data_IF_442000738146
#
_entry.id   IF_442000738146
#
_cell.length_a   1.000
_cell.length_b   1.000
_cell.length_c   1.000
_cell.angle_alpha   90.00
_cell.angle_beta   90.00
_cell.angle_gamma   90.00
#
_symmetry.space_group_name_H-M   'P 1'
#
loop_
_entity.id
_entity.type
_entity.pdbx_description
1 polymer ?
#
# COMPACT_ATOMS: atom_id res chain seq x y z
N UNK A 1 -21.78 76.48 -83.02
CA UNK A 1 -21.60 75.11 -83.90
C UNK A 1 -22.46 75.08 -85.15
N UNK A 2 -23.28 75.40 -84.93
CA UNK A 2 -24.56 75.39 -86.25
C UNK A 2 -23.78 76.27 -87.71
N UNK A 3 -23.45 77.89 -87.21
CA UNK A 3 -23.07 78.62 -88.09
C UNK A 3 -22.01 78.32 -89.05
N UNK A 4 -20.99 77.69 -88.34
CA UNK A 4 -19.39 77.35 -89.06
C UNK A 4 -19.54 76.55 -89.87
N UNK A 5 -20.48 75.44 -89.52
CA UNK A 5 -20.71 73.99 -90.15
C UNK A 5 -21.19 74.38 -91.58
N UNK A 6 -22.30 75.12 -91.33
CA UNK A 6 -23.43 75.73 -92.32
C UNK A 6 -22.46 76.97 -93.63
N UNK A 7 -21.89 77.65 -92.99
CA UNK A 7 -20.97 78.30 -94.06
C UNK A 7 -19.67 77.73 -94.61
N UNK A 8 -19.32 76.95 -94.08
CA UNK A 8 -18.48 75.99 -94.52
C UNK A 8 -19.00 75.06 -95.46
N UNK A 9 -20.20 74.32 -95.16
CA UNK A 9 -20.74 73.57 -96.41
C UNK A 9 -21.48 74.48 -97.58
N UNK A 10 -21.85 75.43 -96.71
CA UNK A 10 -22.62 76.61 -98.40
C UNK A 10 -21.20 76.62 -99.40
N UNK A 11 -19.82 77.08 -98.53
CA UNK A 11 -18.66 77.58 -99.57
C UNK A 11 -18.62 76.53 -99.96
N UNK A 12 -18.52 75.22 -99.57
CA UNK A 12 -18.25 73.58 -100.44
C UNK A 12 -19.13 73.89 -101.27
N UNK A 13 -20.55 73.93 -101.17
CA UNK A 13 -21.38 73.54 -102.47
C UNK A 13 -21.01 74.98 -103.34
N UNK A 14 -21.42 76.07 -103.51
CA UNK A 14 -20.32 77.01 -104.09
C UNK A 14 -19.56 76.51 -104.83
N UNK A 15 -18.34 75.82 -104.01
CA UNK A 15 -17.19 75.56 -105.39
C UNK A 15 -17.62 74.18 -105.80
N UNK A 16 -18.26 73.17 -105.53
CA UNK A 16 -18.72 72.55 -106.05
C UNK A 16 -19.71 72.93 -107.76
N UNK A 17 -20.12 73.42 -107.20
CA UNK A 17 -21.25 74.20 -108.59
C UNK A 17 -20.24 75.14 -109.56
N UNK A 18 -19.05 75.22 -109.05
CA UNK A 18 -18.83 76.48 -109.61
C UNK A 18 -18.15 76.16 -111.26
N UNK A 19 -18.31 77.30 -112.06
CA UNK A 19 -18.33 76.88 -113.35
C UNK A 19 -16.93 76.78 -113.99
N UNK A 20 -16.39 75.26 -114.24
CA UNK A 20 -15.00 75.51 -115.12
C UNK A 20 -14.41 75.92 -115.77
N UNK A 21 -13.24 76.13 -116.16
CA UNK A 21 -12.39 77.31 -117.23
C UNK A 21 -12.15 76.12 -118.59
N UNK A 22 -12.38 76.44 -119.38
CA UNK A 22 -11.95 75.19 -120.22
C UNK A 22 -10.43 75.29 -120.99
N UNK A 23 -9.75 74.46 -120.92
CA UNK A 23 -8.09 74.07 -120.63
C UNK A 23 -7.40 74.39 -119.68
N UNK A 24 -8.00 74.27 -118.55
CA UNK A 24 -7.31 74.53 -117.52
C UNK A 24 -7.60 74.17 -116.23
N UNK A 25 -7.34 74.24 -114.74
CA UNK A 25 -8.31 73.71 -113.59
C UNK A 25 -8.31 74.22 -112.63
N UNK A 26 -8.58 75.22 -113.08
CA UNK A 26 -9.44 76.13 -111.91
C UNK A 26 -10.73 76.75 -112.77
N UNK A 27 -11.98 77.07 -111.83
CA UNK A 27 -13.19 77.00 -111.92
C UNK A 27 -13.50 78.90 -111.29
N UNK A 28 -14.74 79.30 -111.83
CA UNK A 28 -15.25 80.48 -111.70
C UNK A 28 -16.52 80.58 -110.42
N UNK A 29 -15.64 81.18 -109.30
CA UNK A 29 -16.79 81.09 -108.32
C UNK A 29 -17.28 82.66 -108.01
N UNK A 30 -18.18 83.18 -107.18
CA UNK A 30 -18.71 84.17 -106.87
C UNK A 30 -17.58 84.57 -105.77
N UNK A 31 -17.38 85.48 -106.24
CA UNK A 31 -16.34 86.28 -104.64
C UNK A 31 -17.11 86.81 -104.09
N UNK A 32 -17.96 87.58 -103.86
CA UNK A 32 -18.67 88.14 -102.99
C UNK A 32 -19.14 86.98 -102.35
N UNK A 33 -19.90 86.03 -102.46
CA UNK A 33 -20.66 85.48 -101.48
C UNK A 33 -19.58 84.20 -101.13
N UNK A 34 -18.66 83.71 -101.77
CA UNK A 34 -17.25 83.39 -101.06
C UNK A 34 -16.34 83.99 -99.92
N UNK A 35 -16.47 85.67 -99.90
CA UNK A 35 -15.77 86.05 -99.17
C UNK A 35 -16.69 86.37 -97.82
N UNK A 36 -17.67 86.93 -98.00
CA UNK A 36 -19.37 86.52 -96.82
C UNK A 36 -19.25 85.12 -95.81
N UNK A 37 -19.13 84.22 -96.75
CA UNK A 37 -19.05 82.88 -96.08
C UNK A 37 -17.70 82.96 -95.44
N UNK A 38 -16.91 82.84 -95.85
CA UNK A 38 -15.48 83.13 -95.34
C UNK A 38 -14.91 84.19 -94.11
N UNK A 39 -15.90 85.24 -93.91
CA UNK A 39 -15.92 86.34 -92.96
C UNK A 39 -17.06 86.14 -91.92
N UNK A 40 -17.93 85.15 -92.24
CA UNK A 40 -19.28 84.70 -91.11
C UNK A 40 -18.17 83.26 -90.39
N UNK A 41 -17.50 82.36 -90.78
CA UNK A 41 -16.85 81.38 -90.73
C UNK A 41 -15.85 82.25 -89.52
N UNK A 42 -14.91 83.22 -90.05
CA UNK A 42 -14.22 84.03 -89.70
C UNK A 42 -14.92 84.89 -88.10
N UNK A 43 -16.07 85.60 -88.22
CA UNK A 43 -16.67 85.49 -86.88
C UNK A 43 -17.35 84.64 -86.12
N UNK A 44 -17.20 83.65 -86.42
CA UNK A 44 -17.95 82.36 -86.07
C UNK A 44 -17.06 81.55 -85.36
N UNK A 45 -15.49 81.26 -85.44
CA UNK A 45 -14.68 80.20 -85.61
C UNK A 45 -14.56 80.29 -84.02
N UNK A 46 -14.09 81.95 -83.52
CA UNK A 46 -13.24 82.20 -81.90
C UNK A 46 -14.06 81.73 -81.09
N UNK A 47 -15.75 82.12 -80.97
CA UNK A 47 -16.75 81.80 -79.86
C UNK A 47 -16.89 80.47 -80.06
N UNK A 48 -17.10 79.41 -81.15
CA UNK A 48 -17.21 77.70 -80.97
C UNK A 48 -15.73 77.29 -80.21
N UNK A 49 -14.72 77.81 -80.50
CA UNK A 49 -12.94 77.64 -79.73
C UNK A 49 -13.46 77.65 -78.43
N UNK A 50 -13.97 78.91 -78.16
CA UNK A 50 -14.02 79.48 -76.91
C UNK A 50 -14.81 78.22 -76.05
N UNK A 51 -16.16 78.40 -76.24
CA UNK A 51 -17.13 77.22 -75.97
C UNK A 51 -16.22 76.03 -75.70
N UNK A 52 -15.36 75.37 -76.63
CA UNK A 52 -15.07 73.96 -76.75
C UNK A 52 -13.75 74.44 -76.01
N UNK A 53 -12.87 74.98 -75.29
CA UNK A 53 -12.18 75.32 -74.58
C UNK A 53 -12.68 75.21 -72.90
N UNK A 54 -13.72 76.34 -72.98
CA UNK A 54 -14.57 75.95 -71.57
C UNK A 54 -15.24 74.73 -71.46
N UNK A 55 -15.76 73.90 -72.41
CA UNK A 55 -16.07 72.19 -72.00
C UNK A 55 -14.61 71.50 -71.43
N UNK A 56 -13.17 71.36 -71.84
CA UNK A 56 -12.28 70.87 -71.78
C UNK A 56 -11.75 71.61 -70.27
N UNK A 57 -11.87 72.74 -70.14
CA UNK A 57 -11.27 73.19 -68.24
C UNK A 57 -12.59 72.73 -67.98
N UNK A 58 -13.73 73.10 -67.97
CA UNK A 58 -14.79 72.23 -67.12
C UNK A 58 -14.14 70.80 -67.25
N UNK A 59 -14.24 69.70 -67.73
CA UNK A 59 -13.96 68.15 -67.54
C UNK A 59 -12.66 68.58 -66.88
N UNK A 60 -12.01 68.90 -67.00
CA UNK A 60 -10.49 68.80 -66.41
C UNK A 60 -10.31 69.08 -64.64
N UNK A 61 -11.45 70.46 -64.60
CA UNK A 61 -11.88 70.65 -63.56
C UNK A 61 -12.80 68.65 -62.63
N UNK A 62 -13.29 68.81 -63.53
CA UNK A 62 -14.45 67.91 -62.93
C UNK A 62 -13.74 66.78 -62.84
N UNK A 63 -12.96 66.40 -63.30
CA UNK A 63 -12.02 64.69 -63.56
C UNK A 63 -10.96 65.18 -62.18
N UNK A 64 -9.87 66.11 -62.12
CA UNK A 64 -9.50 66.61 -61.00
C UNK A 64 -10.21 66.51 -59.77
N UNK A 65 -11.48 66.95 -59.56
CA UNK A 65 -12.23 67.02 -58.10
C UNK A 65 -12.48 65.86 -58.21
N UNK A 66 -12.86 65.21 -59.26
CA UNK A 66 -13.39 63.61 -58.74
C UNK A 66 -12.38 62.45 -58.15
N UNK A 67 -11.10 62.97 -58.54
CA UNK A 67 -9.71 62.49 -58.51
C UNK A 67 -9.40 62.70 -56.71
N UNK A 68 -9.61 63.83 -56.85
CA UNK A 68 -9.58 64.46 -55.20
C UNK A 68 -10.03 63.62 -54.15
N UNK A 69 -11.50 63.60 -54.70
CA UNK A 69 -12.87 62.99 -53.77
C UNK A 69 -12.41 61.56 -53.84
N UNK A 70 -12.16 60.70 -54.86
CA UNK A 70 -11.71 59.20 -54.51
C UNK A 70 -10.40 58.89 -53.50
N UNK A 71 -9.30 59.86 -53.42
CA UNK A 71 -8.08 59.62 -52.87
C UNK A 71 -8.83 60.04 -51.52
N UNK A 72 -9.45 60.91 -51.17
CA UNK A 72 -9.64 61.16 -49.55
C UNK A 72 -10.92 60.13 -49.34
N UNK A 73 -11.44 59.53 -50.34
CA UNK A 73 -12.44 58.51 -49.79
C UNK A 73 -11.99 57.13 -49.11
N UNK A 74 -10.82 56.73 -50.32
CA UNK A 74 -9.59 55.62 -49.97
C UNK A 74 -9.04 55.96 -49.16
N UNK A 75 -8.08 57.22 -48.59
CA UNK A 75 -7.66 57.49 -47.93
C UNK A 75 -8.04 57.54 -46.01
N UNK A 76 -9.74 57.67 -45.78
CA UNK A 76 -10.20 57.61 -44.84
C UNK A 76 -10.53 56.27 -45.06
N UNK A 77 -11.00 55.23 -45.56
CA UNK A 77 -11.69 54.18 -45.67
C UNK A 77 -10.41 53.21 -45.21
N UNK A 78 -9.13 53.52 -45.78
CA UNK A 78 -8.53 52.83 -45.16
C UNK A 78 -7.54 53.31 -43.41
N UNK A 79 -7.78 54.21 -43.25
CA UNK A 79 -7.39 54.95 -41.77
C UNK A 79 -8.17 53.92 -41.05
N UNK A 80 -10.18 54.35 -41.41
CA UNK A 80 -10.64 53.32 -40.56
C UNK A 80 -10.87 52.27 -40.91
N UNK A 81 -10.43 51.67 -41.56
CA UNK A 81 -9.89 49.96 -41.75
C UNK A 81 -8.88 49.64 -40.81
N UNK A 82 -7.58 50.44 -40.86
CA UNK A 82 -6.65 50.64 -39.93
C UNK A 82 -6.95 50.59 -38.61
N UNK A 83 -7.72 51.30 -37.57
CA UNK A 83 -8.28 51.90 -36.66
C UNK A 83 -8.97 50.46 -36.36
N UNK A 84 -9.79 50.08 -36.72
CA UNK A 84 -10.65 48.84 -36.43
C UNK A 84 -9.95 47.91 -36.26
N UNK A 85 -9.15 47.15 -37.01
CA UNK A 85 -8.28 45.91 -37.05
C UNK A 85 -7.35 46.51 -36.00
N UNK A 86 -6.77 47.60 -35.52
CA UNK A 86 -6.33 48.02 -34.26
C UNK A 86 -6.72 47.13 -32.85
N UNK A 87 -7.96 47.94 -33.07
CA UNK A 87 -8.97 47.76 -32.06
C UNK A 87 -9.27 46.16 -31.85
N UNK A 88 -9.34 45.48 -32.68
CA UNK A 88 -10.17 44.17 -32.74
C UNK A 88 -8.74 43.30 -32.33
N UNK A 89 -7.89 43.68 -32.92
CA UNK A 89 -6.28 43.21 -32.03
C UNK A 89 -6.51 43.08 -31.01
N UNK A 90 -6.01 43.96 -30.32
CA UNK A 90 -6.30 44.82 -28.47
C UNK A 90 -7.47 43.90 -27.78
N UNK A 91 -8.58 44.09 -28.58
CA UNK A 91 -9.43 43.27 -27.91
C UNK A 91 -9.48 42.16 -28.12
N UNK A 92 -9.12 41.42 -28.81
CA UNK A 92 -8.34 39.98 -29.00
C UNK A 92 -7.56 39.05 -28.33
N UNK A 93 -6.33 40.52 -27.96
CA UNK A 93 -5.12 40.04 -27.18
C UNK A 93 -5.67 39.74 -25.91
N UNK A 94 -6.74 40.91 -25.60
CA UNK A 94 -6.96 41.42 -23.80
C UNK A 94 -8.09 40.14 -23.17
N UNK A 95 -9.15 39.67 -24.54
CA UNK A 95 -9.51 37.76 -24.36
C UNK A 95 -8.79 37.30 -24.18
N UNK A 96 -7.79 36.78 -25.15
CA UNK A 96 -7.04 35.96 -25.04
C UNK A 96 -6.12 35.73 -23.16
N UNK A 97 -5.44 36.98 -22.77
CA UNK A 97 -4.74 36.69 -22.03
C UNK A 97 -6.14 36.69 -20.75
N UNK A 98 -6.75 37.17 -20.68
CA UNK A 98 -7.75 36.59 -19.58
C UNK A 98 -8.53 35.35 -19.63
N UNK A 99 -8.83 34.55 -20.94
CA UNK A 99 -9.17 33.49 -20.90
C UNK A 99 -7.80 32.64 -20.52
N UNK A 100 -6.67 32.78 -20.27
CA UNK A 100 -5.32 32.00 -20.18
C UNK A 100 -5.02 32.24 -18.66
N UNK A 101 -5.66 33.29 -17.79
CA UNK A 101 -5.70 33.88 -16.49
C UNK A 101 -6.57 32.80 -15.85
N UNK A 102 -7.91 32.69 -16.51
CA UNK A 102 -8.99 31.74 -15.90
C UNK A 102 -8.52 30.23 -15.89
N UNK A 103 -7.86 29.73 -17.33
CA UNK A 103 -7.78 28.56 -17.30
C UNK A 103 -6.49 28.62 -16.35
N UNK A 104 -5.07 29.38 -15.98
CA UNK A 104 -4.37 28.79 -14.90
C UNK A 104 -5.01 29.21 -13.37
N UNK A 105 -5.95 30.14 -13.41
CA UNK A 105 -6.73 29.58 -11.90
C UNK A 105 -7.66 28.35 -12.07
N UNK A 106 -8.00 27.91 -12.94
CA UNK A 106 -9.11 26.63 -12.77
C UNK A 106 -8.02 25.71 -12.71
N UNK A 107 -6.55 25.32 -13.56
CA UNK A 107 -5.70 24.77 -13.57
C UNK A 107 -5.28 24.65 -11.93
N UNK A 108 -4.64 25.49 -11.45
CA UNK A 108 -4.38 25.48 -9.84
C UNK A 108 -5.30 25.09 -8.92
N UNK A 109 -6.52 25.63 -8.77
CA UNK A 109 -7.63 25.13 -8.63
C UNK A 109 -7.69 23.11 -8.01
N UNK A 110 -8.07 22.98 -9.31
CA UNK A 110 -8.04 21.72 -9.75
C UNK A 110 -6.60 20.89 -9.29
N UNK A 111 -5.69 21.67 -9.31
CA UNK A 111 -4.63 21.07 -8.92
C UNK A 111 -4.72 20.48 -6.61
N UNK A 112 -5.05 22.23 -6.53
CA UNK A 112 -5.10 22.18 -5.15
C UNK A 112 -6.14 20.88 -4.53
N UNK A 113 -7.30 20.72 -5.10
CA UNK A 113 -8.44 19.75 -4.64
C UNK A 113 -8.31 18.59 -4.95
N UNK A 114 -7.59 17.97 -6.37
CA UNK A 114 -6.75 16.71 -6.29
C UNK A 114 -6.40 16.31 -5.39
N UNK A 115 -5.17 17.30 -4.56
CA UNK A 115 -3.86 16.87 -3.56
C UNK A 115 -4.69 16.92 -2.14
N UNK A 116 -5.63 17.57 -1.71
CA UNK A 116 -6.45 17.50 -0.72
C UNK A 116 -7.58 16.53 -0.93
N UNK A 117 -7.97 15.51 -1.99
CA UNK A 117 -8.60 14.12 -2.02
C UNK A 117 -7.61 13.48 -2.04
N UNK A 118 -6.35 13.49 -2.24
CA UNK A 118 -5.05 12.21 -1.73
C UNK A 118 -4.89 12.51 -0.84
N UNK A 119 -5.22 13.29 0.05
CA UNK A 119 -4.55 13.97 1.39
C UNK A 119 -5.86 12.78 2.38
N UNK A 120 -6.64 13.50 2.27
CA UNK A 120 -7.98 13.08 2.82
C UNK A 120 -8.16 11.25 2.57
N UNK A 121 -7.75 10.76 1.36
CA UNK A 121 -7.61 9.29 1.44
C UNK A 121 -6.56 8.48 1.57
N UNK A 122 -5.36 9.29 2.03
CA UNK A 122 -4.24 8.58 2.68
C UNK A 122 -4.87 8.61 4.41
N UNK A 123 -5.55 9.55 4.65
CA UNK A 123 -5.59 9.72 5.83
C UNK A 123 -6.80 8.71 6.51
N UNK A 124 -7.52 8.50 5.76
CA UNK A 124 -8.46 7.44 5.75
C UNK A 124 -7.95 6.36 5.83
N UNK A 125 -7.19 5.84 4.91
CA UNK A 125 -6.41 4.22 4.29
C UNK A 125 -5.82 4.00 5.92
N UNK A 126 -5.21 5.29 6.13
CA UNK A 126 -3.93 5.09 7.35
C UNK A 126 -4.91 4.53 8.48
N UNK A 127 -6.34 5.24 8.79
CA UNK A 127 -6.94 5.53 10.03
C UNK A 127 -7.94 3.84 9.77
N UNK A 128 -8.06 3.54 8.70
CA UNK A 128 -8.89 2.21 8.51
C UNK A 128 -7.43 0.84 8.67
N UNK A 129 -6.54 1.40 8.42
CA UNK A 129 -5.34 -0.06 8.84
C UNK A 129 -4.78 -0.23 10.14
N UNK A 130 -4.64 1.49 10.66
CA UNK A 130 -4.59 1.00 11.95
C UNK A 130 -5.76 0.71 13.11
N UNK A 131 -7.27 1.00 12.30
CA UNK A 131 -8.24 0.21 13.17
C UNK A 131 -7.94 -1.52 13.07
N UNK A 132 -7.88 -1.85 11.79
CA UNK A 132 -7.75 -3.29 11.40
C UNK A 132 -6.84 -3.82 12.10
N UNK A 133 -5.20 -3.41 12.24
CA UNK A 133 -4.29 -3.76 13.52
C UNK A 133 -5.02 -3.84 15.09
N UNK A 134 -5.52 -3.12 14.99
CA UNK A 134 -5.95 -3.23 16.78
C UNK A 134 -6.89 -4.11 16.72
N UNK A 135 -7.97 -4.36 16.02
CA UNK A 135 -8.61 -5.19 16.16
C UNK A 135 -8.19 -6.85 16.11
N UNK A 136 -7.05 -6.68 15.21
CA UNK A 136 -6.02 -8.15 15.09
C UNK A 136 -5.32 -8.56 16.16
N UNK A 137 -5.10 -7.69 16.42
CA UNK A 137 -4.02 -8.04 17.70
C UNK A 137 -4.80 -8.33 19.17
N UNK A 138 -6.11 -7.35 19.06
CA UNK A 138 -7.06 -7.70 20.26
C UNK A 138 -7.89 -9.00 20.09
N UNK A 139 -8.18 -9.67 18.97
CA UNK A 139 -8.82 -10.83 18.52
C UNK A 139 -7.45 -11.75 18.71
N UNK A 140 -6.63 -11.98 18.04
CA UNK A 140 -5.41 -12.90 18.46
C UNK A 140 -4.61 -12.70 19.88
N UNK A 141 -4.62 -11.92 20.91
CA UNK A 141 -4.32 -11.58 22.34
C UNK A 141 -5.87 -12.80 22.97
N UNK A 142 -6.92 -12.78 22.62
CA UNK A 142 -7.69 -13.22 22.88
C UNK A 142 -7.88 -14.66 22.89
N UNK A 143 -7.77 -14.98 21.47
CA UNK A 143 -7.16 -16.77 21.06
C UNK A 143 -5.98 -16.78 21.39
N UNK A 144 -4.87 -16.50 21.85
CA UNK A 144 -3.82 -17.13 22.63
C UNK A 144 -4.44 -17.66 24.17
N UNK A 145 -4.96 -16.68 24.75
CA UNK A 145 -5.07 -16.66 25.89
C UNK A 145 -6.14 -17.33 26.23
N UNK A 146 -7.61 -17.83 25.22
CA UNK A 146 -8.38 -18.87 25.95
C UNK A 146 -7.27 -20.35 25.28
N UNK A 147 -6.46 -20.36 24.47
CA UNK A 147 -5.52 -21.33 23.84
C UNK A 147 -5.04 -22.33 24.92
N UNK A 148 -4.22 -21.06 25.64
CA UNK A 148 -3.31 -21.44 27.15
C UNK A 148 -4.26 -21.94 28.02
N UNK A 149 -5.48 -20.97 28.08
CA UNK A 149 -6.61 -21.66 29.71
C UNK A 149 -6.93 -23.21 29.15
N UNK A 150 -7.44 -23.40 27.83
CA UNK A 150 -7.47 -25.05 27.53
C UNK A 150 -6.90 -25.69 27.62
N UNK A 151 -5.59 -25.48 27.21
CA UNK A 151 -4.41 -26.59 27.27
C UNK A 151 -4.55 -26.84 29.19
N UNK A 152 -4.02 -25.61 29.67
CA UNK A 152 -3.64 -25.80 31.08
C UNK A 152 -5.09 -26.29 32.17
N UNK A 153 -6.28 -26.26 31.27
CA UNK A 153 -7.72 -26.89 31.92
C UNK A 153 -7.31 -28.78 31.50
N UNK A 154 -7.06 -28.30 30.47
CA UNK A 154 -6.91 -30.23 29.75
C UNK A 154 -5.52 -30.57 30.79
N UNK A 155 -4.75 -30.22 30.45
CA UNK A 155 -3.19 -30.64 31.59
C UNK A 155 -3.92 -31.11 33.24
N UNK A 156 -4.89 -30.16 33.78
CA UNK A 156 -4.75 -30.03 35.05
C UNK A 156 -5.99 -31.33 35.39
N UNK A 157 -6.94 -31.44 34.29
CA UNK A 157 -8.17 -32.62 33.90
C UNK A 157 -7.23 -34.26 34.28
N UNK A 158 -6.35 -34.18 32.69
CA UNK A 158 -5.21 -35.01 32.70
C UNK A 158 -4.66 -35.85 34.05
N UNK A 159 -3.89 -34.86 34.85
CA UNK A 159 -3.29 -34.67 36.24
C UNK A 159 -4.09 -35.85 37.43
N UNK A 160 -5.57 -35.38 36.86
CA UNK A 160 -6.39 -35.72 38.20
C UNK A 160 -6.58 -37.30 37.78
N UNK A 161 -7.36 -37.49 36.28
CA UNK A 161 -7.48 -38.80 35.81
C UNK A 161 -6.31 -39.78 35.93
N UNK A 162 -5.36 -39.20 35.77
CA UNK A 162 -4.27 -40.40 36.07
C UNK A 162 -3.76 -40.49 38.02
N UNK A 163 -3.81 -39.14 38.64
CA UNK A 163 -3.94 -39.76 39.65
C UNK A 163 -4.93 -40.42 40.02
N UNK A 164 -6.50 -40.64 39.80
CA UNK A 164 -7.41 -41.46 40.31
C UNK A 164 -7.27 -42.62 39.55
N UNK A 165 -6.77 -42.71 38.53
CA UNK A 165 -6.18 -44.22 37.73
C UNK A 165 -5.09 -44.69 38.61
N UNK A 166 -4.41 -44.27 38.73
CA UNK A 166 -2.83 -44.80 39.99
C UNK A 166 -3.29 -45.26 41.42
N UNK A 167 -4.72 -44.21 41.59
CA UNK A 167 -5.17 -44.76 43.31
C UNK A 167 -6.34 -46.33 42.97
N UNK A 168 -6.94 -45.93 42.07
CA UNK A 168 -7.58 -46.87 41.77
C UNK A 168 -7.00 -48.27 41.08
N UNK A 169 -5.74 -48.32 40.69
CA UNK A 169 -4.78 -49.47 40.41
C UNK A 169 -4.24 -49.53 41.87
N UNK A 170 -3.42 -49.07 42.48
CA UNK A 170 -3.02 -49.70 43.72
C UNK A 170 -4.31 -50.41 45.13
N UNK A 171 -5.50 -49.80 44.81
CA UNK A 171 -6.79 -50.07 45.36
C UNK A 171 -7.01 -52.11 44.76
N UNK A 172 -6.90 -51.65 43.28
CA UNK A 172 -7.38 -53.30 43.04
C UNK A 172 -6.23 -53.85 42.99
N UNK A 173 -4.73 -53.84 42.98
CA UNK A 173 -4.09 -54.54 43.58
C UNK A 173 -3.66 -54.69 45.16
N UNK A 174 -3.92 -54.11 46.05
CA UNK A 174 -3.89 -54.37 47.14
C UNK A 174 -5.36 -55.64 47.51
N UNK A 175 -6.57 -55.38 46.55
CA UNK A 175 -7.33 -56.17 46.80
C UNK A 175 -7.04 -57.63 46.34
N UNK A 176 -6.26 -57.89 45.46
CA UNK A 176 -5.92 -59.33 44.34
C UNK A 176 -5.69 -60.24 45.69
N UNK A 177 -5.65 -61.27 45.48
CA UNK A 177 -5.57 -62.40 47.04
C UNK A 177 -4.24 -62.72 46.79
N UNK A 178 -3.45 -62.38 45.72
CA UNK A 178 -2.23 -62.64 45.56
C UNK A 178 -1.14 -61.94 46.69
N UNK A 179 -1.94 -60.72 46.78
CA UNK A 179 -0.85 -59.67 47.14
C UNK A 179 -1.39 -59.62 48.91
N UNK A 180 -2.45 -60.20 49.00
CA UNK A 180 -2.94 -60.58 50.65
C UNK A 180 -2.59 -61.63 50.87
N UNK A 181 -2.23 -62.55 50.12
CA UNK A 181 -1.41 -64.05 50.58
C UNK A 181 -0.08 -63.97 51.12
N UNK A 182 0.46 -62.85 49.92
CA UNK A 182 2.19 -62.84 50.35
C UNK A 182 2.19 -61.74 51.80
N UNK A 183 1.43 -60.74 51.89
CA UNK A 183 1.41 -59.75 53.02
C UNK A 183 0.81 -61.13 54.46
N UNK A 184 0.18 -61.78 54.43
CA UNK A 184 -0.12 -62.61 55.45
C UNK A 184 1.03 -63.57 55.39
N UNK A 185 1.75 -64.13 54.41
CA UNK A 185 2.92 -64.96 54.67
C UNK A 185 4.32 -64.36 54.72
N UNK A 186 4.29 -62.93 54.61
CA UNK A 186 5.03 -62.23 54.95
C UNK A 186 5.15 -61.65 56.52
N UNK A 187 3.96 -61.63 56.74
CA UNK A 187 3.51 -61.65 58.27
C UNK A 187 4.03 -62.82 58.87
N UNK A 188 3.46 -64.14 58.49
CA UNK A 188 4.04 -65.36 59.27
C UNK A 188 5.18 -65.73 59.42
N UNK A 189 5.97 -65.52 57.67
CA UNK A 189 7.12 -65.32 58.16
C UNK A 189 8.46 -64.76 59.29
N UNK A 190 8.06 -63.65 59.43
CA UNK A 190 8.59 -62.46 60.24
C UNK A 190 8.39 -63.05 61.76
N UNK A 191 6.91 -63.53 62.00
CA UNK A 191 6.37 -64.12 63.16
C UNK A 191 7.32 -65.29 63.51
N UNK A 192 7.08 -66.38 63.10
CA UNK A 192 8.01 -67.29 62.78
C UNK A 192 9.57 -67.05 63.05
N UNK A 193 10.31 -66.31 62.39
CA UNK A 193 11.70 -66.23 62.92
C UNK A 193 12.06 -65.54 63.94
N UNK A 194 10.60 -64.64 64.64
CA UNK A 194 10.80 -64.00 66.02
C UNK A 194 10.49 -65.05 67.49
N UNK A 195 9.90 -65.96 66.72
CA UNK A 195 9.43 -67.12 67.98
C UNK A 195 10.88 -68.20 67.70
N UNK A 196 11.26 -68.60 66.66
CA UNK A 196 12.48 -68.88 66.44
C UNK A 196 14.25 -68.54 67.19
N UNK A 197 13.81 -67.40 67.24
CA UNK A 197 14.74 -66.38 67.82
C UNK A 197 14.91 -66.53 69.48
N UNK A 198 13.33 -66.21 69.58
CA UNK A 198 13.04 -66.22 71.02
C UNK A 198 13.50 -68.19 71.84
N UNK A 199 13.18 -69.01 70.78
CA UNK A 199 13.36 -70.07 71.20
C UNK A 199 14.64 -70.20 71.40
N UNK A 200 15.67 -70.03 70.66
CA UNK A 200 17.09 -69.77 70.51
C UNK A 200 17.89 -69.79 71.35
N UNK A 201 16.75 -68.60 72.07
CA UNK A 201 17.58 -67.60 73.25
C UNK A 201 17.22 -68.16 74.59
N UNK A 202 16.11 -68.27 74.54
CA UNK A 202 15.73 -69.52 75.76
C UNK A 202 16.69 -71.07 75.77
N UNK A 203 16.98 -71.76 74.40
CA UNK A 203 17.52 -72.92 74.36
C UNK A 203 19.12 -72.76 74.90
N UNK A 204 19.51 -71.08 74.68
CA UNK A 204 20.92 -70.87 74.97
C UNK A 204 20.72 -70.57 76.42
N UNK A 205 19.59 -69.94 77.15
CA UNK A 205 19.93 -69.65 78.38
C UNK A 205 19.87 -70.88 79.17
N UNK A 206 18.35 -72.02 78.49
CA UNK A 206 19.04 -73.42 79.25
C UNK A 206 19.63 -74.21 79.50
N UNK A 207 20.75 -74.20 78.12
CA UNK A 207 21.90 -75.38 77.97
C UNK A 207 22.87 -74.32 78.74
N UNK A 208 23.03 -73.01 78.99
CA UNK A 208 24.17 -72.46 79.50
C UNK A 208 23.98 -72.72 81.18
N UNK A 209 22.43 -72.64 81.68
CA UNK A 209 22.44 -72.80 82.99
C UNK A 209 22.86 -74.53 83.63
N UNK A 210 22.28 -75.21 82.43
CA UNK A 210 22.70 -76.67 82.97
C UNK A 210 24.55 -76.82 82.36
N UNK A 211 24.76 -76.01 81.78
CA UNK A 211 26.36 -76.73 82.14
C UNK A 211 27.14 -75.47 83.10
N UNK A 212 26.34 -74.44 83.74
CA UNK A 212 26.80 -73.87 85.22
C UNK A 212 26.59 -74.67 85.90
N UNK A 213 25.61 -75.58 86.24
CA UNK A 213 25.02 -76.64 87.26
C UNK A 213 26.15 -77.89 87.08
N UNK A 214 26.43 -78.47 86.11
CA UNK A 214 27.55 -79.14 85.57
C UNK A 214 28.41 -78.78 86.40
N UNK A 215 28.93 -77.64 86.33
CA UNK A 215 30.19 -77.08 86.55
C UNK A 215 30.07 -76.94 88.01
N UNK A 216 29.47 -76.40 88.51
CA UNK A 216 29.11 -76.41 90.03
C UNK A 216 28.99 -77.81 90.97
N UNK A 217 28.34 -78.85 90.14
CA UNK A 217 28.44 -80.47 90.62
C UNK A 217 30.22 -80.47 90.30
N UNK A 218 30.53 -80.46 89.67
CA UNK A 218 32.65 -81.00 89.42
C UNK A 218 32.93 -80.16 90.45
N UNK A 219 32.61 -79.02 90.72
CA UNK A 219 33.78 -77.91 91.58
C UNK A 219 32.78 -78.25 92.99
N UNK A 220 31.96 -78.92 93.27
CA UNK A 220 31.70 -79.61 94.29
C UNK A 220 31.71 -81.05 94.77
N UNK A 221 31.59 -81.67 93.75
CA UNK A 221 32.66 -83.07 93.68
C UNK A 221 34.33 -83.04 94.06
N UNK A 222 34.80 -82.26 93.24
CA UNK A 222 36.16 -81.47 93.24
C UNK A 222 36.33 -81.37 95.08
N UNK A 223 35.62 -80.13 95.67
CA UNK A 223 35.75 -80.04 96.93
C UNK A 223 35.57 -81.19 97.71
N UNK A 224 34.34 -82.17 97.43
CA UNK A 224 34.44 -83.03 98.49
C UNK A 224 35.76 -83.95 98.33
N UNK A 225 36.14 -84.10 96.92
CA UNK A 225 37.49 -84.90 96.69
C UNK A 225 38.49 -84.23 97.03
N UNK A 226 38.90 -83.32 97.47
CA UNK A 226 40.06 -82.25 98.40
C UNK A 226 39.97 -82.11 99.56
N UNK A 227 38.51 -82.38 100.57
CA UNK A 227 37.75 -82.67 101.39
C UNK A 227 38.48 -84.46 102.00
N UNK A 228 37.91 -85.15 100.87
CA UNK A 228 38.45 -86.67 101.53
C UNK A 228 39.79 -86.82 101.62
N UNK A 229 40.84 -86.21 100.71
CA UNK A 229 42.02 -86.07 100.48
C UNK A 229 42.98 -85.59 101.59
N UNK A 230 42.05 -84.43 102.39
CA UNK A 230 42.52 -83.87 103.49
C UNK A 230 42.23 -84.79 104.55
N UNK A 231 41.27 -85.33 104.36
CA UNK A 231 40.81 -86.28 105.75
C UNK A 231 41.39 -87.57 105.90
N UNK A 232 42.23 -87.52 104.82
CA UNK A 232 43.11 -88.60 103.96
C UNK A 232 44.50 -88.64 104.69
N UNK A 233 44.56 -87.50 104.94
CA UNK A 233 45.85 -86.56 105.58
C UNK A 233 46.06 -86.68 106.87
N UNK A 234 44.30 -86.21 107.34
CA UNK A 234 44.36 -86.63 109.33
C UNK A 234 44.29 -87.51 109.57
N UNK A 235 43.58 -88.96 108.65
CA UNK A 235 43.83 -90.27 109.49
C UNK A 235 44.39 -90.93 108.10
N UNK A 236 45.00 -91.26 108.66
CA UNK A 236 46.32 -92.40 107.62
C UNK A 236 46.02 -94.05 107.52
N UNK A 237 46.33 -94.39 106.87
CA UNK A 237 46.43 -95.78 105.97
C UNK A 237 45.13 -96.58 105.02
N UNK A 238 45.67 -96.59 104.13
CA UNK A 238 44.72 -98.11 103.26
C UNK A 238 45.23 -97.60 101.65
N UNK A 239 45.69 -98.63 100.74
CA UNK A 239 45.67 -98.61 99.38
C UNK A 239 45.42 -100.17 98.88
N UNK A 240 44.95 -100.62 98.28
CA UNK A 240 44.01 -100.39 96.78
C UNK A 240 42.95 -101.00 96.13
N UNK A 241 42.44 -100.90 95.15
CA UNK A 241 42.30 -101.74 94.29
C UNK A 241 41.53 -101.30 92.97
N UNK A 242 41.88 -102.23 91.78
CA UNK A 242 41.55 -101.70 90.13
C UNK A 242 40.84 -102.61 90.14
N UNK A 243 40.25 -102.22 88.93
CA UNK A 243 39.47 -103.39 87.76
C UNK A 243 37.79 -103.68 88.34
N UNK A 244 36.68 -103.46 87.22
CA UNK A 244 36.53 -104.15 85.79
C UNK A 244 35.77 -103.28 85.17
N UNK A 245 35.40 -103.50 83.86
CA UNK A 245 34.56 -103.15 82.80
C UNK A 245 34.44 -102.51 81.58
N UNK A 246 34.66 -103.20 80.61
CA UNK A 246 34.88 -102.78 78.81
C UNK A 246 32.98 -103.56 78.80
N UNK A 247 32.97 -102.60 78.12
CA UNK A 247 31.34 -103.06 77.38
C UNK A 247 30.22 -102.24 76.17
N UNK A 248 30.18 -102.18 75.15
CA UNK A 248 29.18 -102.19 74.04
C UNK A 248 29.32 -101.21 73.42
N UNK A 249 29.53 -101.48 72.05
CA UNK A 249 28.88 -100.29 70.77
C UNK A 249 27.60 -100.46 70.51
N UNK A 250 26.83 -99.46 70.01
CA UNK A 250 26.68 -100.04 68.44
C UNK A 250 25.20 -99.00 67.85
N UNK A 251 25.89 -98.37 66.69
CA UNK A 251 24.41 -98.12 65.41
C UNK A 251 24.73 -96.01 65.76
#
# INVERSE_FOLDING_TARGET
>A
MYRVFEALDELVAIVEEARGVPMTAGCVVPRGDVLELLDDVRDAIPGELDDAQDVLDHRDKLVGDARQNAEQTVSTANAEAHETITDARENADRILADAKDQADRMVAEARSHAEQLVLEAREEADSTVAEGQREYDSLTSRARAESDRMIESGKASYERAVGDGIAEQERLVSQTEVVQAAHAESARVIDAAHAESDRLRSECDLYVDTKLAEFEDFLSGTIRSVGRGRQQLRTGTGVPDYDAGYGGRHR
#
